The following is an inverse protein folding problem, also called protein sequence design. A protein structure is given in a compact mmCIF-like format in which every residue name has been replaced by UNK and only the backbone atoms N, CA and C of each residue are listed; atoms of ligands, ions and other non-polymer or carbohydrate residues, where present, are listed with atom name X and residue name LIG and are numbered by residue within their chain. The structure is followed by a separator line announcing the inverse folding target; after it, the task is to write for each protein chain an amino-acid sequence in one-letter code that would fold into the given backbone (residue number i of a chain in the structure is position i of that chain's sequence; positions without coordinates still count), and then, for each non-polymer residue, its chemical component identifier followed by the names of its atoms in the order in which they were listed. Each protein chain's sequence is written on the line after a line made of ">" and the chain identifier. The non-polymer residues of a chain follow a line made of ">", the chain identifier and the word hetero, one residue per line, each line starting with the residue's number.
data_IF_235533115838
#
_entry.id   IF_235533115838
#
_cell.length_a   1.000
_cell.length_b   1.000
_cell.length_c   1.000
_cell.angle_alpha   90.00
_cell.angle_beta   90.00
_cell.angle_gamma   90.00
#
_symmetry.space_group_name_H-M   'P 1'
#
loop_
_entity.id
_entity.type
_entity.pdbx_description
1 polymer ?
#
# COMPACT_ATOMS: atom_id res chain seq x y z
N UNK A 1 -59.99 37.01 1.87
CA UNK A 1 -60.29 35.51 1.31
C UNK A 1 -59.29 34.93 2.75
N UNK A 2 -59.36 34.46 3.72
CA UNK A 2 -58.60 34.44 4.48
C UNK A 2 -58.17 32.51 4.42
N UNK A 3 -56.68 32.07 4.49
CA UNK A 3 -56.13 30.90 4.07
C UNK A 3 -55.42 30.75 5.19
N UNK A 4 -56.23 30.45 6.43
CA UNK A 4 -55.78 29.55 7.60
C UNK A 4 -54.31 29.41 7.75
N UNK A 5 -54.12 29.79 9.16
CA UNK A 5 -53.65 29.67 10.12
C UNK A 5 -52.96 27.98 10.30
N UNK A 6 -53.71 27.16 9.95
CA UNK A 6 -53.23 25.71 10.14
C UNK A 6 -51.93 25.30 9.38
N UNK A 7 -51.78 25.36 8.35
CA UNK A 7 -50.56 25.09 7.58
C UNK A 7 -49.33 25.10 8.27
N UNK A 8 -48.54 26.35 9.32
CA UNK A 8 -47.44 25.95 10.16
C UNK A 8 -47.39 25.06 11.34
N UNK A 9 -48.27 24.50 11.59
CA UNK A 9 -48.75 23.62 13.10
C UNK A 9 -48.25 22.28 12.24
N UNK A 10 -49.56 21.92 11.13
CA UNK A 10 -49.14 20.47 10.07
C UNK A 10 -47.83 20.17 9.36
N UNK A 11 -46.79 21.37 9.07
CA UNK A 11 -45.56 21.30 8.86
C UNK A 11 -44.45 20.66 9.51
N UNK A 12 -44.87 21.57 11.29
CA UNK A 12 -44.23 21.24 12.14
C UNK A 12 -44.19 19.96 12.39
N UNK A 13 -45.35 19.38 12.69
CA UNK A 13 -45.57 17.70 12.85
C UNK A 13 -45.09 16.92 12.08
N UNK A 14 -45.01 16.89 11.05
CA UNK A 14 -44.13 16.15 9.60
C UNK A 14 -42.81 16.31 10.06
N UNK A 15 -42.26 17.15 10.36
CA UNK A 15 -40.86 17.14 10.65
C UNK A 15 -40.13 16.89 11.51
N UNK A 16 -41.25 16.10 12.65
CA UNK A 16 -40.84 15.63 14.31
C UNK A 16 -41.24 14.11 13.48
N UNK A 17 -41.78 13.53 12.85
CA UNK A 17 -42.49 11.98 12.40
C UNK A 17 -41.30 11.97 11.46
N UNK A 18 -40.56 12.31 10.86
CA UNK A 18 -39.56 12.09 9.93
C UNK A 18 -37.98 12.14 10.68
N UNK A 19 -37.92 12.43 11.54
CA UNK A 19 -36.47 12.07 12.43
C UNK A 19 -36.60 11.50 13.02
N UNK A 20 -37.97 10.54 13.60
CA UNK A 20 -37.62 9.94 14.35
C UNK A 20 -37.22 7.84 13.67
N UNK A 21 -37.46 7.77 12.70
CA UNK A 21 -36.96 6.70 12.24
C UNK A 21 -35.76 6.84 11.69
N UNK A 22 -34.98 7.57 11.69
CA UNK A 22 -33.70 8.01 11.18
C UNK A 22 -32.34 7.11 12.72
N UNK A 23 -32.89 7.84 13.92
CA UNK A 23 -32.53 7.86 15.11
C UNK A 23 -32.35 5.61 15.69
N UNK A 24 -33.64 5.12 14.81
CA UNK A 24 -33.71 4.10 15.29
C UNK A 24 -33.30 2.61 13.49
N UNK A 25 -32.62 3.59 12.95
CA UNK A 25 -31.59 2.74 11.36
C UNK A 25 -30.16 2.79 11.86
N UNK A 26 -30.19 3.65 13.02
CA UNK A 26 -28.56 3.33 13.37
C UNK A 26 -27.99 2.05 13.68
N UNK A 27 -28.22 0.95 12.72
CA UNK A 27 -27.49 0.14 12.12
C UNK A 27 -26.96 -0.78 13.43
N UNK A 28 -27.79 -1.75 13.46
CA UNK A 28 -26.90 -3.24 14.22
C UNK A 28 -25.72 -3.87 13.17
N UNK A 29 -25.24 -3.08 12.88
CA UNK A 29 -23.49 -2.99 12.69
C UNK A 29 -22.79 -3.89 14.31
N UNK A 30 -23.31 -4.62 14.56
CA UNK A 30 -22.75 -5.15 15.45
C UNK A 30 -20.90 -5.26 14.80
N UNK A 31 -20.54 -4.06 15.71
CA UNK A 31 -18.84 -4.33 15.05
C UNK A 31 -17.84 -5.24 14.83
N UNK A 32 -18.26 -6.14 13.77
CA UNK A 32 -17.13 -6.75 13.37
C UNK A 32 -16.28 -6.14 13.09
N UNK A 33 -15.40 -5.22 13.67
CA UNK A 33 -14.17 -5.03 13.63
C UNK A 33 -13.64 -6.33 12.58
N UNK A 34 -13.38 -5.74 11.61
CA UNK A 34 -12.63 -6.85 10.50
C UNK A 34 -11.20 -6.66 11.16
N UNK A 35 -10.68 -7.76 12.01
CA UNK A 35 -10.05 -8.39 12.73
C UNK A 35 -9.15 -8.87 11.40
N UNK A 36 -7.81 -8.37 11.53
CA UNK A 36 -6.72 -8.58 10.20
C UNK A 36 -6.93 -9.83 10.67
N UNK A 37 -6.58 -10.63 9.73
CA UNK A 37 -6.77 -12.30 9.47
C UNK A 37 -5.35 -12.33 10.54
N UNK A 38 -5.31 -13.32 11.41
CA UNK A 38 -4.97 -13.43 12.69
C UNK A 38 -3.47 -14.66 12.34
N UNK A 39 -3.89 -15.38 11.11
CA UNK A 39 -3.11 -16.27 10.76
C UNK A 39 -2.24 -15.76 9.67
N UNK A 40 -1.58 -14.61 9.11
CA UNK A 40 -1.08 -14.04 8.65
C UNK A 40 0.35 -15.19 7.42
N UNK A 41 -0.26 -15.64 6.77
CA UNK A 41 0.93 -16.79 5.88
C UNK A 41 1.68 -15.84 5.20
N UNK A 42 3.13 -16.33 5.38
CA UNK A 42 4.22 -15.46 5.24
C UNK A 42 4.03 -15.17 3.05
N UNK A 43 5.15 -14.39 3.10
CA UNK A 43 5.11 -13.74 1.49
C UNK A 43 5.86 -15.15 0.85
N UNK A 44 5.13 -15.85 -0.46
CA UNK A 44 5.71 -16.72 -1.35
C UNK A 44 6.68 -16.29 -2.14
N UNK A 45 7.40 -16.66 -2.83
CA UNK A 45 8.39 -15.92 -4.09
C UNK A 45 7.76 -15.08 -5.34
N UNK A 46 6.56 -15.93 -5.09
CA UNK A 46 5.37 -14.81 -6.61
C UNK A 46 4.62 -13.87 -5.80
N UNK A 47 4.60 -13.41 -4.62
CA UNK A 47 4.13 -12.20 -3.67
C UNK A 47 5.30 -11.38 -4.16
N UNK A 48 6.68 -11.92 -3.64
CA UNK A 48 7.50 -11.09 -3.77
C UNK A 48 7.79 -10.41 -4.81
N UNK A 49 7.49 -11.39 -5.85
CA UNK A 49 7.45 -11.29 -7.19
C UNK A 49 6.67 -9.86 -7.72
N UNK A 50 5.21 -10.21 -7.46
CA UNK A 50 4.41 -9.18 -8.39
C UNK A 50 4.60 -8.25 -7.16
N UNK A 51 4.95 -7.87 -6.32
CA UNK A 51 5.15 -6.91 -5.31
C UNK A 51 6.55 -5.87 -5.49
N UNK A 52 7.46 -6.40 -6.09
CA UNK A 52 8.74 -5.47 -6.23
C UNK A 52 8.30 -5.43 -8.45
N UNK A 53 7.47 -6.02 -8.77
CA UNK A 53 7.23 -5.32 -10.06
C UNK A 53 6.35 -4.46 -10.29
N UNK A 54 5.21 -4.73 -9.34
CA UNK A 54 4.23 -3.31 -8.95
C UNK A 54 4.90 -2.19 -8.81
N UNK A 55 5.96 -1.96 -7.54
CA UNK A 55 6.69 -1.20 -7.33
C UNK A 55 7.73 -0.51 -8.69
N UNK A 56 8.05 -1.16 -9.76
CA UNK A 56 8.96 -1.11 -10.90
C UNK A 56 8.10 -0.60 -11.58
N UNK A 57 6.88 -0.85 -11.70
CA UNK A 57 6.07 -0.32 -12.60
C UNK A 57 5.54 0.99 -12.43
N UNK A 58 5.32 1.26 -11.15
CA UNK A 58 4.99 2.64 -10.72
C UNK A 58 6.48 3.69 -10.67
N UNK A 59 7.37 3.22 -10.43
CA UNK A 59 8.53 4.02 -10.41
C UNK A 59 8.97 4.34 -11.50
N UNK A 60 8.97 3.46 -12.73
CA UNK A 60 8.68 3.84 -14.50
C UNK A 60 7.67 5.21 -14.36
N UNK A 61 6.78 4.90 -14.23
CA UNK A 61 5.49 5.56 -14.90
C UNK A 61 5.58 6.93 -14.02
N UNK A 62 5.82 6.90 -12.99
CA UNK A 62 6.48 7.92 -12.12
C UNK A 62 7.65 9.23 -12.57
N UNK A 63 8.57 8.41 -12.98
CA UNK A 63 9.32 8.65 -13.98
C UNK A 63 9.38 9.82 -15.01
N UNK A 64 8.66 8.91 -15.94
CA UNK A 64 8.11 9.34 -17.12
C UNK A 64 6.92 10.69 -16.85
N UNK A 65 6.20 10.55 -16.06
CA UNK A 65 5.32 11.40 -15.36
C UNK A 65 6.21 12.97 -14.58
N UNK A 66 7.88 13.01 -15.13
CA UNK A 66 8.47 13.70 -13.93
C UNK A 66 8.06 14.44 -12.72
N UNK A 67 7.87 12.99 -11.94
CA UNK A 67 7.89 12.93 -10.27
C UNK A 67 8.93 12.44 -9.92
N UNK A 68 10.01 13.38 -9.08
CA UNK A 68 11.24 12.98 -8.47
C UNK A 68 11.40 11.56 -8.02
N UNK A 69 12.38 11.44 -8.85
CA UNK A 69 12.89 9.57 -8.95
C UNK A 69 12.50 9.08 -7.47
N UNK A 70 13.65 9.67 -6.82
CA UNK A 70 13.91 9.18 -5.18
C UNK A 70 12.51 9.23 -4.22
N UNK A 71 11.68 10.84 -4.65
CA UNK A 71 10.37 10.26 -4.01
C UNK A 71 9.64 9.48 -4.45
N UNK A 72 9.50 9.02 -5.76
CA UNK A 72 8.65 7.78 -6.11
C UNK A 72 8.97 6.40 -5.73
N UNK A 73 10.63 6.58 -5.22
CA UNK A 73 11.02 5.34 -4.96
C UNK A 73 11.25 4.69 -3.38
N UNK A 74 11.31 6.42 -3.27
CA UNK A 74 10.86 5.74 -1.38
C UNK A 74 9.17 5.27 -1.41
N UNK A 75 7.91 6.18 -1.88
CA UNK A 75 6.50 5.46 -1.86
C UNK A 75 6.84 4.05 -2.48
N UNK A 76 7.05 3.47 -3.52
CA UNK A 76 7.26 2.26 -4.34
C UNK A 76 7.88 1.27 -3.13
N UNK A 77 8.90 1.85 -2.07
CA UNK A 77 9.52 0.99 -1.54
C UNK A 77 9.13 0.61 -0.32
N UNK A 78 8.38 2.20 0.13
CA UNK A 78 7.25 1.90 1.62
C UNK A 78 6.31 1.18 1.10
N UNK A 79 5.58 0.84 0.00
CA UNK A 79 4.07 0.43 -0.23
C UNK A 79 4.25 -0.98 -0.44
N UNK A 80 5.74 -1.38 -0.65
CA UNK A 80 6.66 -2.55 -0.71
C UNK A 80 6.77 -3.46 0.63
N UNK A 81 6.93 -2.69 1.77
CA UNK A 81 7.16 -3.11 3.04
C UNK A 81 5.70 -2.93 3.61
N UNK A 82 5.32 -2.21 3.70
CA UNK A 82 3.57 -2.27 3.89
C UNK A 82 2.85 -3.21 3.44
N UNK A 83 2.72 -3.71 2.19
CA UNK A 83 1.94 -4.70 2.16
C UNK A 83 2.48 -5.84 2.82
N UNK A 84 3.31 -6.31 2.72
CA UNK A 84 4.68 -7.75 3.14
C UNK A 84 4.18 -7.86 4.57
N UNK A 85 4.47 -6.51 5.41
CA UNK A 85 3.86 -5.90 6.87
C UNK A 85 2.34 -6.06 7.36
N UNK A 86 1.48 -5.91 6.46
CA UNK A 86 0.28 -5.63 6.46
C UNK A 86 -0.60 -7.58 6.25
N UNK A 87 -0.20 -7.42 4.93
CA UNK A 87 -0.75 -9.02 4.53
C UNK A 87 0.34 -10.40 5.02
N UNK A 88 1.61 -9.79 5.56
CA UNK A 88 2.05 -11.54 5.51
C UNK A 88 3.00 -11.49 7.01
N UNK A 89 2.23 -9.67 7.45
CA UNK A 89 2.71 -10.04 9.18
C UNK A 89 4.59 -9.65 9.25
N UNK A 90 5.29 -9.12 8.30
CA UNK A 90 6.37 -9.35 7.99
C UNK A 90 6.96 -10.60 7.23
N UNK A 91 6.65 -11.85 7.37
CA UNK A 91 6.97 -13.06 7.06
C UNK A 91 7.29 -13.25 5.95
N UNK A 92 8.05 -14.01 5.24
CA UNK A 92 8.48 -14.30 4.24
C UNK A 92 8.99 -15.88 4.18
N UNK A 93 8.47 -16.47 3.09
CA UNK A 93 8.68 -18.23 3.39
C UNK A 93 10.10 -18.61 2.71
N UNK A 94 11.14 -17.94 2.16
CA UNK A 94 12.73 -18.25 2.26
C UNK A 94 13.25 -18.23 3.47
N UNK A 95 12.57 -17.11 4.32
CA UNK A 95 12.97 -16.87 6.36
C UNK A 95 12.95 -17.81 7.14
N UNK A 96 11.72 -18.56 6.67
CA UNK A 96 11.26 -19.52 7.56
C UNK A 96 10.27 -18.80 8.46
N UNK A 97 10.92 -19.09 9.98
CA UNK A 97 10.27 -18.07 11.21
C UNK A 97 10.90 -16.31 11.29
N UNK A 98 11.97 -16.17 10.72
CA UNK A 98 12.22 -15.17 10.58
C UNK A 98 11.49 -14.55 9.96
N UNK A 99 10.94 -13.07 10.93
CA UNK A 99 10.09 -11.66 10.42
C UNK A 99 11.64 -10.71 10.19
N UNK A 100 10.66 -10.30 8.97
CA UNK A 100 11.94 -8.47 9.16
C UNK A 100 10.95 -7.49 9.51
N UNK A 101 11.54 -6.54 9.80
CA UNK A 101 11.02 -5.53 10.16
C UNK A 101 10.68 -4.63 8.80
N UNK A 102 10.14 -3.54 8.83
CA UNK A 102 9.89 -2.14 8.20
C UNK A 102 11.10 -1.74 7.56
N UNK A 103 12.08 -1.29 8.35
CA UNK A 103 13.10 -1.35 7.61
C UNK A 103 14.12 -2.13 6.79
N UNK A 104 13.94 -2.68 7.14
CA UNK A 104 15.03 -4.54 6.46
C UNK A 104 14.11 -4.45 5.04
N UNK A 105 12.56 -4.86 5.37
CA UNK A 105 11.79 -4.97 4.15
C UNK A 105 12.00 -3.74 3.09
N UNK A 106 11.82 -2.34 3.56
CA UNK A 106 12.07 -1.20 3.07
C UNK A 106 13.48 -0.93 2.05
N UNK A 107 14.46 -1.67 2.88
CA UNK A 107 15.89 -1.72 1.94
C UNK A 107 15.91 -2.69 0.99
N UNK A 108 15.64 -3.49 1.02
CA UNK A 108 15.66 -4.62 0.38
C UNK A 108 14.39 -4.29 -0.73
N UNK A 109 13.32 -3.95 -0.51
CA UNK A 109 12.61 -3.37 -1.94
C UNK A 109 12.67 -2.34 -2.49
N UNK A 110 13.82 -1.26 -2.13
CA UNK A 110 14.37 -0.26 -2.73
C UNK A 110 15.20 -0.91 -3.70
N UNK A 111 16.45 -2.11 -3.49
CA UNK A 111 17.27 -2.43 -4.05
C UNK A 111 16.35 -3.66 -5.57
N UNK A 112 15.23 -4.16 -4.87
CA UNK A 112 14.95 -5.10 -5.94
C UNK A 112 14.00 -4.54 -6.58
N UNK A 113 13.41 -3.29 -6.53
CA UNK A 113 12.52 -2.46 -7.03
C UNK A 113 13.31 -1.81 -8.25
N UNK A 114 14.86 -0.87 -7.73
CA UNK A 114 15.82 -0.72 -8.87
C UNK A 114 16.22 -1.64 -9.44
N UNK A 115 16.66 -2.78 -9.11
CA UNK A 115 17.19 -4.05 -10.47
C UNK A 115 15.87 -4.43 -11.24
N UNK A 116 14.02 -4.66 -11.04
CA UNK A 116 13.58 -4.81 -11.93
C UNK A 116 13.21 -3.76 -12.91
N UNK A 117 13.24 -1.94 -12.05
CA UNK A 117 13.17 -0.89 -13.17
C UNK A 117 14.52 -0.84 -14.03
N UNK A 118 15.68 -1.28 -14.03
CA UNK A 118 16.65 -1.27 -14.71
C UNK A 118 16.33 -2.17 -15.75
N UNK A 119 15.22 -3.38 -15.67
CA UNK A 119 14.86 -4.28 -17.28
C UNK A 119 13.81 -3.74 -18.06
N UNK A 120 12.75 -2.82 -16.96
CA UNK A 120 11.66 -2.92 -17.42
C UNK A 120 11.65 -1.46 -18.23
N UNK A 121 12.59 -0.26 -17.57
CA UNK A 121 12.48 1.29 -17.86
C UNK A 121 14.01 1.66 -17.69
N UNK A 122 15.19 0.76 -18.31
CA UNK A 122 16.42 1.51 -18.37
C UNK A 122 16.49 3.16 -18.49
N UNK A 123 15.85 3.75 -19.11
CA UNK A 123 16.27 5.06 -19.05
C UNK A 123 15.63 6.06 -18.50
N UNK A 124 14.35 5.46 -17.70
CA UNK A 124 13.64 6.13 -16.98
C UNK A 124 14.74 5.90 -15.11
N UNK A 125 15.70 5.56 -14.99
CA UNK A 125 16.37 5.24 -14.17
C UNK A 125 18.18 6.05 -14.00
N UNK A 126 18.20 6.83 -13.04
CA UNK A 126 19.20 7.80 -13.49
C UNK A 126 20.68 6.97 -13.33
N UNK A 127 21.46 8.13 -14.28
CA UNK A 127 22.77 7.09 -14.50
C UNK A 127 23.54 6.96 -12.73
N UNK A 128 23.42 7.51 -11.85
CA UNK A 128 24.21 7.48 -10.29
C UNK A 128 23.91 6.40 -9.91
N UNK A 129 21.91 6.23 -9.82
CA UNK A 129 21.50 4.86 -9.26
C UNK A 129 21.64 3.82 -10.13
N UNK A 130 21.83 3.56 -11.15
CA UNK A 130 22.47 2.33 -11.64
C UNK A 130 24.23 2.13 -11.48
N UNK A 131 24.77 2.71 -11.36
CA UNK A 131 26.17 2.86 -10.82
C UNK A 131 26.19 2.07 -9.88
N UNK A 132 25.35 2.44 -8.89
CA UNK A 132 25.36 1.95 -7.31
C UNK A 132 24.74 0.96 -7.01
N UNK A 133 23.60 0.81 -8.04
CA UNK A 133 23.01 -0.95 -8.02
C UNK A 133 23.87 -1.65 -8.64
N UNK A 134 24.77 -1.64 -9.84
CA UNK A 134 25.51 -2.73 -10.12
C UNK A 134 26.91 -2.70 -9.30
N UNK A 135 27.19 -1.88 -8.09
CA UNK A 135 28.60 -1.90 -7.52
C UNK A 135 28.01 -2.64 -6.49
N UNK A 136 26.79 -2.59 -5.69
CA UNK A 136 26.35 -3.18 -4.71
C UNK A 136 26.22 -4.79 -4.80
N UNK A 137 25.28 -4.89 -6.50
CA UNK A 137 25.33 -5.85 -7.07
C UNK A 137 26.69 -7.10 -6.81
N UNK A 138 27.60 -6.45 -7.57
CA UNK A 138 28.78 -7.00 -7.57
C UNK A 138 29.57 -7.57 -6.22
N UNK A 139 29.38 -6.78 -5.13
CA UNK A 139 29.82 -6.91 -3.72
C UNK A 139 28.66 -8.57 -3.67
N UNK A 140 27.41 -8.36 -3.51
CA UNK A 140 26.97 -9.68 -2.98
C UNK A 140 27.29 -10.80 -3.90
N UNK A 141 27.54 -10.81 -5.42
CA UNK A 141 28.01 -11.75 -6.00
C UNK A 141 29.58 -12.64 -5.64
N UNK A 142 29.90 -11.72 -5.26
CA UNK A 142 31.56 -11.84 -4.24
C UNK A 142 31.24 -12.36 -2.83
N UNK A 143 30.33 -12.15 -1.89
CA UNK A 143 30.18 -12.22 -0.65
C UNK A 143 29.72 -13.53 -0.69
N UNK A 144 28.46 -14.00 -1.95
CA UNK A 144 28.01 -15.29 -2.18
C UNK A 144 29.06 -16.55 -2.60
N UNK A 145 30.02 -16.22 -3.42
CA UNK A 145 30.90 -16.97 -3.66
C UNK A 145 32.07 -17.47 -2.36
N UNK A 146 32.16 -16.70 -0.93
CA UNK A 146 33.24 -17.12 -0.33
C UNK A 146 32.27 -18.14 0.63
#
# INVERSE_FOLDING_TARGET
>A
MDINFHSKRFLKLLGISLIVPITLFEINTINKQIKAEKNLIAASEKDLFLYRQMGASYLCIASKAEIDFKKSLGVASATFANVIIGKHGGAIEELGNKKLDEKRLYNAGTFQIIGSALNICPESVPKNIKNDYEKRLKQFIKESKK
#
